data_IF_086511138428
#
_entry.id   IF_086511138428
#
_cell.length_a   1.000
_cell.length_b   1.000
_cell.length_c   1.000
_cell.angle_alpha   90.00
_cell.angle_beta   90.00
_cell.angle_gamma   90.00
#
_symmetry.space_group_name_H-M   'P 1'
#
loop_
_entity.id
_entity.type
_entity.pdbx_description
1 polymer ?
#
# COMPACT_ATOMS: atom_id res chain seq x y z
N UNK A 1 -29.57 22.98 5.13
CA UNK A 1 -28.54 22.14 5.58
C UNK A 1 -28.00 20.75 4.28
N UNK A 2 -26.95 21.47 3.58
CA UNK A 2 -26.11 21.18 2.30
C UNK A 2 -25.42 19.36 3.58
N UNK A 3 -25.81 18.22 3.24
CA UNK A 3 -25.14 17.45 4.19
C UNK A 3 -23.68 17.25 3.04
N UNK A 4 -22.72 17.21 4.50
CA UNK A 4 -21.45 16.98 4.65
C UNK A 4 -20.94 15.76 3.74
N UNK A 5 -21.29 16.20 2.47
CA UNK A 5 -20.86 15.23 0.92
C UNK A 5 -19.37 14.94 0.94
N UNK A 6 -18.76 13.90 1.90
CA UNK A 6 -17.02 13.78 1.69
C UNK A 6 -17.23 13.97 -0.22
N UNK A 7 -16.06 14.25 -0.04
CA UNK A 7 -15.56 14.58 -1.83
C UNK A 7 -15.17 13.40 -2.33
N UNK A 8 -15.61 12.85 -3.52
CA UNK A 8 -15.67 11.68 -4.20
C UNK A 8 -14.07 11.51 -4.55
N UNK A 9 -13.46 12.83 -4.85
CA UNK A 9 -11.87 12.43 -5.35
C UNK A 9 -10.77 11.92 -4.58
N UNK A 10 -10.44 11.66 -3.51
CA UNK A 10 -9.80 11.01 -2.97
C UNK A 10 -10.07 9.27 -2.91
N UNK A 11 -11.38 9.10 -2.79
CA UNK A 11 -12.13 7.66 -2.97
C UNK A 11 -11.38 7.28 -4.29
N UNK A 12 -11.94 7.88 -5.00
CA UNK A 12 -11.78 7.75 -6.79
C UNK A 12 -10.20 7.47 -7.03
N UNK A 13 -9.01 7.73 -6.28
CA UNK A 13 -7.81 8.00 -6.51
C UNK A 13 -7.50 6.60 -5.75
N UNK A 14 -7.88 6.05 -4.65
CA UNK A 14 -7.73 5.09 -3.30
C UNK A 14 -8.24 4.28 -4.71
N UNK A 15 -9.17 4.13 -4.94
CA UNK A 15 -9.93 3.18 -5.61
C UNK A 15 -8.91 2.50 -7.14
N UNK A 16 -9.13 3.65 -7.64
CA UNK A 16 -7.49 3.22 -8.70
C UNK A 16 -6.32 2.09 -8.05
N UNK A 17 -6.03 3.01 -7.10
CA UNK A 17 -4.15 2.67 -6.81
C UNK A 17 -4.63 0.61 -6.25
N UNK A 18 -6.07 0.74 -5.28
CA UNK A 18 -6.31 -0.75 -4.99
C UNK A 18 -6.24 -1.40 -6.05
N UNK A 19 -6.69 -1.13 -6.79
CA UNK A 19 -6.67 -1.98 -8.40
C UNK A 19 -5.83 -2.57 -8.86
N UNK A 20 -4.66 -1.64 -8.85
CA UNK A 20 -2.99 -1.73 -9.24
C UNK A 20 -2.50 -2.21 -7.72
N UNK A 21 -2.59 -2.52 -7.10
CA UNK A 21 -1.83 -3.12 -6.02
C UNK A 21 -2.41 -5.18 -6.12
N UNK A 22 -4.28 -4.96 -6.40
CA UNK A 22 -4.56 -6.21 -6.90
C UNK A 22 -4.15 -6.89 -8.12
N UNK A 23 -4.15 -6.40 -9.10
CA UNK A 23 -3.34 -6.48 -10.37
C UNK A 23 -1.86 -6.74 -10.14
N UNK A 24 -1.04 -6.64 -9.44
CA UNK A 24 0.32 -6.50 -8.92
C UNK A 24 0.56 -7.91 -9.00
N UNK A 25 -0.51 -8.18 -8.09
CA UNK A 25 -0.44 -9.38 -7.03
C UNK A 25 -0.67 -10.58 -8.38
N UNK A 26 -1.97 -10.45 -9.14
CA UNK A 26 -1.96 -11.50 -10.10
C UNK A 26 -1.09 -11.50 -10.75
N UNK A 27 -0.34 -10.72 -11.37
CA UNK A 27 0.99 -10.40 -11.98
C UNK A 27 1.82 -11.36 -11.58
N UNK A 28 2.14 -11.11 -10.04
CA UNK A 28 3.29 -11.64 -9.20
C UNK A 28 3.04 -13.27 -9.14
N UNK A 29 2.03 -13.81 -8.37
CA UNK A 29 1.32 -14.86 -8.67
C UNK A 29 0.21 -15.64 -9.05
N UNK A 30 -0.46 -15.42 -10.41
CA UNK A 30 -1.07 -16.04 -11.26
C UNK A 30 -0.57 -16.14 -12.41
N UNK A 31 0.89 -16.28 -12.68
CA UNK A 31 1.10 -16.08 -14.23
C UNK A 31 2.32 -17.20 -14.19
N UNK A 32 1.97 -17.94 -13.68
CA UNK A 32 2.26 -19.52 -13.31
C UNK A 32 3.22 -20.01 -12.30
N UNK A 33 3.36 -21.15 -11.73
CA UNK A 33 4.52 -21.65 -10.63
C UNK A 33 5.73 -21.09 -10.74
N UNK A 34 6.70 -21.67 -12.11
CA UNK A 34 8.31 -21.30 -12.31
C UNK A 34 8.46 -19.45 -12.41
N UNK A 35 7.19 -19.19 -13.16
CA UNK A 35 7.57 -17.30 -12.79
C UNK A 35 7.68 -16.76 -11.56
N UNK A 36 6.52 -17.37 -10.43
CA UNK A 36 6.49 -17.15 -9.44
C UNK A 36 8.05 -17.52 -8.92
N UNK A 37 8.30 -18.68 -8.74
CA UNK A 37 9.50 -19.32 -7.99
C UNK A 37 10.93 -18.63 -8.53
N UNK A 38 11.07 -18.24 -9.69
CA UNK A 38 12.26 -17.36 -10.36
C UNK A 38 12.29 -16.33 -9.98
N UNK A 39 11.31 -15.57 -9.05
CA UNK A 39 10.82 -14.14 -9.13
C UNK A 39 10.96 -13.35 -10.28
N UNK A 40 10.19 -13.94 -11.48
CA UNK A 40 10.10 -13.33 -12.91
C UNK A 40 9.45 -12.18 -12.41
N UNK A 41 8.55 -11.88 -11.83
CA UNK A 41 8.04 -10.91 -11.91
C UNK A 41 8.64 -9.13 -11.46
N UNK A 42 9.95 -9.11 -10.66
CA UNK A 42 11.18 -8.25 -10.92
C UNK A 42 10.89 -7.71 -12.20
N UNK A 43 11.53 -8.36 -13.58
CA UNK A 43 12.04 -8.12 -14.48
C UNK A 43 10.57 -7.87 -15.52
N UNK A 44 9.16 -8.24 -14.83
CA UNK A 44 8.08 -7.43 -15.61
C UNK A 44 7.97 -6.00 -15.91
N UNK A 45 7.33 -5.75 -16.70
CA UNK A 45 7.33 -3.82 -17.21
C UNK A 45 6.60 -3.37 -16.13
N UNK A 46 5.28 -4.04 -16.29
CA UNK A 46 3.72 -3.65 -16.19
C UNK A 46 3.98 -3.99 -14.53
N UNK A 47 4.83 -5.12 -14.03
CA UNK A 47 4.70 -5.00 -12.80
C UNK A 47 5.60 -3.52 -12.03
N UNK A 48 7.04 -3.70 -12.59
CA UNK A 48 7.99 -2.13 -12.50
C UNK A 48 6.88 -1.28 -12.44
N UNK A 49 6.19 -0.67 -13.76
CA UNK A 49 5.41 0.45 -13.41
C UNK A 49 4.09 0.72 -12.53
N UNK A 50 3.47 -0.64 -12.16
CA UNK A 50 2.58 -0.33 -10.90
C UNK A 50 3.44 -0.40 -9.87
N UNK A 51 4.65 -0.96 -9.64
CA UNK A 51 5.83 -0.99 -8.38
C UNK A 51 6.15 0.37 -8.49
N UNK A 52 6.58 1.03 -9.19
CA UNK A 52 7.17 2.79 -9.21
C UNK A 52 6.34 3.54 -8.32
N UNK A 53 4.94 3.23 -8.61
CA UNK A 53 4.14 4.65 -8.15
C UNK A 53 2.97 4.33 -7.03
N UNK A 54 2.50 3.33 -7.09
CA UNK A 54 1.03 3.18 -6.53
C UNK A 54 1.30 3.01 -4.79
N UNK A 55 2.11 2.39 -3.98
CA UNK A 55 2.23 2.55 -2.99
C UNK A 55 3.03 4.28 -2.33
N UNK A 56 3.89 4.95 -3.16
CA UNK A 56 3.78 6.57 -2.67
C UNK A 56 2.78 7.00 -3.08
N UNK A 57 1.49 6.77 -4.40
CA UNK A 57 0.71 7.75 -4.25
C UNK A 57 -0.41 7.23 -2.90
N UNK A 58 -0.37 5.62 -2.46
CA UNK A 58 -1.30 5.32 -1.30
C UNK A 58 -1.24 6.17 0.16
N UNK A 59 0.36 6.19 0.05
CA UNK A 59 1.07 7.18 1.18
C UNK A 59 0.73 8.24 0.84
N UNK A 60 0.84 9.25 -0.12
CA UNK A 60 0.79 10.81 0.43
C UNK A 60 -0.93 10.97 0.34
N UNK A 61 -1.57 10.10 -0.08
CA UNK A 61 -3.24 10.23 0.39
C UNK A 61 -3.26 9.95 1.92
N UNK A 62 -2.88 9.01 2.11
CA UNK A 62 -2.95 8.34 3.77
C UNK A 62 -2.69 9.90 4.62
N UNK A 63 -1.45 10.43 4.22
CA UNK A 63 -0.21 11.34 5.02
C UNK A 63 -1.84 12.63 4.96
N UNK A 64 -2.31 13.23 3.59
CA UNK A 64 -2.58 14.06 3.52
C UNK A 64 -4.15 14.06 4.72
N UNK A 65 -5.11 13.05 4.93
CA UNK A 65 -5.77 12.65 5.37
C UNK A 65 -5.57 12.68 6.54
N UNK A 66 -4.14 12.19 7.17
CA UNK A 66 -3.89 11.85 9.01
C UNK A 66 -3.61 13.34 9.36
N UNK A 67 -3.43 14.03 8.23
CA UNK A 67 -2.89 16.01 8.85
C UNK A 67 -4.45 16.65 9.39
N UNK A 68 -5.55 16.40 8.55
CA UNK A 68 -6.92 16.53 8.80
C UNK A 68 -7.20 15.69 10.42
N UNK A 69 -7.07 14.39 10.33
CA UNK A 69 -7.63 13.54 11.21
C UNK A 69 -7.32 14.27 13.08
N UNK A 70 -5.43 14.60 12.79
CA UNK A 70 -5.11 15.16 13.94
C UNK A 70 -5.17 16.48 14.13
N UNK A 71 -5.50 17.45 13.19
CA UNK A 71 -6.05 18.79 13.70
C UNK A 71 -6.99 18.76 14.45
N UNK A 72 -8.21 17.69 14.00
CA UNK A 72 -9.43 17.84 14.50
C UNK A 72 -9.37 17.50 16.18
N UNK A 73 -8.40 16.28 16.02
CA UNK A 73 -8.42 16.07 17.32
C UNK A 73 -7.68 16.64 18.15
N UNK A 74 -6.54 17.45 17.88
CA UNK A 74 -6.02 19.09 18.74
C UNK A 74 -6.96 19.48 19.07
N UNK A 75 -7.58 20.28 17.89
CA UNK A 75 -9.05 21.01 18.60
C UNK A 75 -10.05 20.77 19.73
N UNK A 76 -10.50 19.14 19.61
CA UNK A 76 -11.44 18.67 20.42
C UNK A 76 -10.43 18.08 22.01
N UNK A 77 -9.03 17.92 21.64
CA UNK A 77 -8.26 17.18 22.89
C UNK A 77 -8.50 15.88 23.13
N UNK A 78 -8.97 15.08 21.87
CA UNK A 78 -9.46 13.47 21.82
C UNK A 78 -7.93 12.78 21.21
N UNK A 79 -6.54 12.92 20.88
CA UNK A 79 -5.74 12.97 20.25
C UNK A 79 -5.67 11.40 20.61
N UNK A 80 -5.48 11.04 21.94
CA UNK A 80 -4.91 9.79 22.27
C UNK A 80 -5.95 8.68 22.04
N UNK A 81 -7.40 9.15 21.97
CA UNK A 81 -8.50 8.31 21.44
C UNK A 81 -8.47 8.23 19.83
N UNK A 82 -8.41 9.08 18.86
CA UNK A 82 -7.66 8.82 17.23
C UNK A 82 -6.46 7.81 17.16
N UNK A 83 -5.10 8.07 18.01
CA UNK A 83 -4.17 6.61 18.06
C UNK A 83 -4.82 5.70 18.28
N UNK A 84 -5.44 5.31 19.66
CA UNK A 84 -5.58 4.42 20.09
C UNK A 84 -7.26 3.53 19.31
N UNK A 85 -7.91 4.20 17.96
CA UNK A 85 -9.12 4.09 17.42
C UNK A 85 -8.14 3.88 16.31
N UNK A 86 -6.51 4.19 15.25
CA UNK A 86 -6.28 3.83 14.25
C UNK A 86 -5.56 2.54 14.57
N UNK A 87 -4.36 2.53 16.13
CA UNK A 87 -4.27 1.24 16.21
C UNK A 87 -5.02 0.32 16.35
N UNK A 88 -5.97 -0.04 16.70
CA UNK A 88 -7.18 -0.82 16.69
C UNK A 88 -7.40 -1.18 15.65
N UNK A 89 -7.79 -0.02 14.56
CA UNK A 89 -8.30 -0.31 13.08
C UNK A 89 -7.25 -0.91 12.25
N UNK A 90 -6.06 -0.73 12.50
CA UNK A 90 -4.95 -1.69 12.04
C UNK A 90 -4.63 -3.04 12.62
N UNK A 91 -4.49 -3.01 13.70
CA UNK A 91 -3.61 -4.06 14.80
C UNK A 91 -4.92 -5.22 14.76
N UNK A 92 -5.98 -5.24 15.01
CA UNK A 92 -7.33 -5.78 15.08
C UNK A 92 -7.02 -6.91 13.27
N UNK A 93 -6.84 -6.44 12.41
CA UNK A 93 -6.96 -6.74 11.23
C UNK A 93 -5.47 -7.58 11.00
N UNK A 94 -4.58 -7.00 11.46
CA UNK A 94 -3.08 -7.50 11.61
C UNK A 94 -2.63 -9.05 12.04
N UNK A 95 -3.62 -8.85 13.57
CA UNK A 95 -3.24 -9.92 14.46
C UNK A 95 -4.45 -10.87 13.95
N UNK A 96 -6.08 -10.68 13.29
CA UNK A 96 -6.64 -11.89 12.86
C UNK A 96 -6.37 -12.08 12.04
N UNK A 97 -5.75 -11.47 10.63
CA UNK A 97 -5.13 -12.37 9.74
C UNK A 97 -3.89 -12.75 9.68
N UNK A 98 -3.10 -12.76 10.86
CA UNK A 98 -2.14 -13.26 10.78
C UNK A 98 -2.34 -14.58 11.58
N UNK A 99 -3.31 -14.85 12.27
CA UNK A 99 -3.10 -15.81 13.20
C UNK A 99 -4.17 -17.04 12.20
N UNK A 100 -5.20 -16.53 11.14
CA UNK A 100 -5.94 -17.03 10.04
C UNK A 100 -4.67 -17.90 9.57
N UNK A 101 -3.73 -16.98 9.02
CA UNK A 101 -2.91 -17.63 8.08
C UNK A 101 -2.02 -18.94 8.58
N UNK A 102 -1.54 -18.16 9.76
CA UNK A 102 -0.85 -19.25 10.82
C UNK A 102 -1.91 -20.52 11.00
N UNK A 103 -3.04 -20.50 11.26
CA UNK A 103 -4.19 -21.59 11.52
C UNK A 103 -4.06 -22.42 10.07
N UNK A 104 -4.21 -21.22 8.95
CA UNK A 104 -4.36 -22.32 7.92
C UNK A 104 -3.22 -23.00 7.31
N UNK A 105 -1.85 -22.58 7.24
CA UNK A 105 -0.43 -22.52 6.95
C UNK A 105 -0.68 -24.14 7.92
N UNK A 106 -0.60 -24.53 9.01
CA UNK A 106 -0.66 -25.31 10.12
C UNK A 106 -1.43 -26.49 9.74
N UNK A 107 -2.64 -26.48 9.16
CA UNK A 107 -3.67 -27.65 9.01
C UNK A 107 -3.28 -28.27 7.24
N UNK A 108 -2.77 -27.03 6.76
CA UNK A 108 -2.24 -27.88 5.26
C UNK A 108 -0.89 -28.40 5.36
N UNK A 109 0.11 -28.41 6.41
CA UNK A 109 1.04 -29.16 6.82
C UNK A 109 0.61 -30.42 7.30
N UNK A 110 -0.23 -30.23 8.46
CA UNK A 110 -0.69 -31.59 9.26
C UNK A 110 -1.00 -32.24 8.28
N UNK A 111 -2.18 -32.17 6.69
CA UNK A 111 -3.04 -32.45 6.58
C UNK A 111 -2.02 -33.75 5.25
N UNK A 112 -0.63 -33.26 5.41
CA UNK A 112 0.01 -33.71 4.58
C UNK A 112 0.94 -34.98 5.37
N UNK A 113 1.07 -35.13 6.48
CA UNK A 113 1.17 -36.18 7.27
C UNK A 113 0.62 -37.17 7.33
N UNK A 114 0.89 -38.33 7.27
CA UNK A 114 0.20 -39.70 6.87
C UNK A 114 -0.55 -39.97 8.39
N UNK A 115 -1.73 -40.48 8.75
CA UNK A 115 -2.04 -40.86 9.89
C UNK A 115 -1.29 -41.70 10.75
N UNK A 116 -1.22 -42.45 10.13
CA UNK A 116 -0.08 -43.46 10.65
C UNK A 116 0.96 -43.63 10.69
N UNK A 117 1.40 -42.57 10.27
CA UNK A 117 3.27 -42.11 10.58
C UNK A 117 3.54 -42.96 12.11
N UNK A 118 4.27 -43.17 12.58
CA UNK A 118 4.00 -43.87 14.17
C UNK A 118 5.22 -42.52 15.06
N UNK A 119 5.41 -41.48 13.98
CA UNK A 119 6.16 -40.38 14.63
C UNK A 119 5.58 -39.07 14.08
N UNK A 120 3.90 -39.07 13.79
CA UNK A 120 2.89 -37.97 13.47
C UNK A 120 3.05 -37.20 14.81
N UNK A 121 2.75 -37.65 15.94
CA UNK A 121 2.86 -36.55 17.05
C UNK A 121 3.68 -35.87 17.29
N UNK A 122 5.35 -36.28 17.46
CA UNK A 122 6.03 -35.66 17.50
C UNK A 122 6.50 -34.70 16.54
N UNK A 123 6.19 -35.03 15.07
CA UNK A 123 6.08 -33.76 13.67
C UNK A 123 5.18 -32.94 14.01
N UNK A 124 4.04 -33.39 14.27
CA UNK A 124 2.77 -32.27 14.99
C UNK A 124 3.04 -31.63 16.02
N UNK A 125 3.68 -31.99 17.26
CA UNK A 125 4.00 -31.35 18.40
C UNK A 125 5.40 -30.28 17.88
N UNK A 126 6.65 -30.54 17.04
CA UNK A 126 7.37 -29.82 15.94
C UNK A 126 7.17 -28.84 15.53
N UNK A 127 5.65 -28.88 14.39
CA UNK A 127 5.33 -28.06 13.57
C UNK A 127 4.48 -27.11 14.27
N UNK A 128 3.89 -27.07 15.72
CA UNK A 128 3.21 -26.22 16.38
C UNK A 128 4.38 -25.52 17.08
N UNK A 129 6.03 -25.76 17.31
CA UNK A 129 6.74 -25.02 18.28
C UNK A 129 7.08 -24.12 17.02
N UNK A 130 7.20 -24.86 15.74
CA UNK A 130 7.61 -23.68 14.75
C UNK A 130 6.87 -22.89 14.13
N UNK A 131 5.94 -22.77 14.33
CA UNK A 131 4.63 -21.48 14.09
C UNK A 131 4.43 -20.60 15.08
N UNK A 132 4.72 -21.41 16.48
CA UNK A 132 4.54 -20.23 17.48
C UNK A 132 5.82 -19.63 17.54
N UNK A 133 6.72 -19.73 16.95
CA UNK A 133 8.31 -19.42 16.98
C UNK A 133 8.08 -18.06 15.74
N UNK A 134 7.25 -18.55 14.49
CA UNK A 134 7.06 -17.31 13.53
C UNK A 134 6.41 -16.81 13.61
N UNK A 135 5.07 -16.70 15.07
CA UNK A 135 4.42 -15.37 15.04
C UNK A 135 4.84 -13.91 14.93
N UNK A 136 5.99 -13.71 15.77
CA UNK A 136 6.49 -12.36 15.89
C UNK A 136 6.97 -12.15 14.43
N UNK A 137 7.51 -12.62 13.74
CA UNK A 137 7.90 -12.14 12.46
C UNK A 137 7.20 -12.54 11.17
N UNK A 138 5.95 -13.12 11.69
CA UNK A 138 4.46 -13.01 10.54
C UNK A 138 4.15 -11.77 10.95
N UNK A 139 3.74 -11.25 12.35
CA UNK A 139 2.75 -10.46 12.68
C UNK A 139 3.38 -9.12 12.18
N UNK A 140 4.67 -8.62 12.34
CA UNK A 140 5.06 -7.29 11.52
C UNK A 140 5.10 -7.68 10.32
N UNK A 141 5.47 -8.98 9.41
CA UNK A 141 5.72 -8.63 8.19
C UNK A 141 4.80 -8.78 7.32
N UNK A 142 3.38 -9.96 7.81
CA UNK A 142 1.81 -9.99 7.08
C UNK A 142 1.39 -8.22 6.88
N UNK A 143 0.60 -8.06 6.10
CA UNK A 143 0.24 -6.83 6.14
C UNK A 143 0.58 -5.72 5.96
N UNK A 144 2.33 -6.04 5.49
CA UNK A 144 3.16 -4.61 6.33
C UNK A 144 2.75 -3.24 5.87
N UNK A 145 1.90 -3.01 4.68
CA UNK A 145 1.34 -1.79 4.68
C UNK A 145 0.62 -1.15 5.27
N UNK A 146 -0.18 -1.78 6.28
CA UNK A 146 -0.89 -1.35 7.45
C UNK A 146 0.12 -1.08 8.73
N UNK A 147 1.21 -1.71 8.94
CA UNK A 147 2.36 -1.46 9.70
C UNK A 147 3.02 -0.20 9.19
N UNK A 148 3.22 0.15 7.83
CA UNK A 148 3.51 1.42 7.82
C UNK A 148 2.79 2.80 7.58
N UNK A 149 1.48 2.47 7.79
CA UNK A 149 0.69 3.48 7.66
C UNK A 149 0.72 3.50 9.55
N UNK A 150 0.67 2.90 10.16
CA UNK A 150 1.08 3.33 11.52
C UNK A 150 2.22 3.78 12.38
N UNK A 151 2.98 3.37 11.63
CA UNK A 151 4.49 3.66 12.22
C UNK A 151 4.62 5.23 11.80
N UNK A 152 4.23 5.54 10.05
CA UNK A 152 4.20 6.82 9.47
C UNK A 152 3.41 7.99 10.40
N UNK A 153 2.23 7.14 11.10
CA UNK A 153 0.97 8.24 11.86
C UNK A 153 1.88 8.74 13.17
N UNK A 154 2.54 7.66 13.96
CA UNK A 154 2.84 7.27 15.07
C UNK A 154 4.19 8.44 15.15
N UNK A 155 4.75 8.22 14.16
CA UNK A 155 6.08 9.34 14.09
C UNK A 155 5.72 10.78 13.94
N UNK A 156 4.95 10.52 13.01
CA UNK A 156 4.34 12.32 12.74
C UNK A 156 3.64 12.59 14.07
N UNK A 157 2.95 12.10 14.59
CA UNK A 157 1.66 12.13 15.69
C UNK A 157 3.12 12.80 17.17
N UNK A 158 4.55 11.75 17.12
CA UNK A 158 5.10 12.02 18.27
C UNK A 158 5.87 13.64 17.92
N UNK A 159 6.12 13.86 16.37
CA UNK A 159 6.92 15.08 16.01
C UNK A 159 6.15 16.38 16.08
N UNK A 160 5.19 16.09 15.85
CA UNK A 160 3.45 17.16 16.37
C UNK A 160 3.33 17.56 17.67
N UNK A 161 3.73 16.64 18.09
CA UNK A 161 3.27 16.82 19.89
C UNK A 161 4.71 17.20 20.63
N UNK A 162 5.72 16.92 20.35
CA UNK A 162 7.00 16.87 21.40
C UNK A 162 7.43 18.26 20.70
N UNK A 163 7.65 18.25 19.10
CA UNK A 163 8.57 18.82 18.52
C UNK A 163 7.21 19.89 17.70
N UNK A 164 6.69 20.13 17.98
CA UNK A 164 5.50 21.00 17.01
C UNK A 164 5.57 21.30 15.63
N UNK A 165 5.50 20.12 15.44
CA UNK A 165 6.02 19.82 13.24
C UNK A 165 7.63 20.66 12.68
N UNK A 166 8.51 20.96 13.60
CA UNK A 166 9.74 20.99 13.38
C UNK A 166 9.94 20.44 12.23
N UNK A 167 10.36 21.14 11.07
CA UNK A 167 10.62 20.69 9.49
C UNK A 167 11.93 19.95 9.68
N UNK A 168 12.36 20.45 10.58
CA UNK A 168 14.70 19.89 11.16
C UNK A 168 14.32 19.02 11.63
N UNK A 169 13.74 18.27 12.27
CA UNK A 169 13.05 17.23 12.92
C UNK A 169 12.91 16.00 12.26
N UNK A 170 11.54 16.30 11.51
CA UNK A 170 11.44 15.30 9.94
C UNK A 170 12.49 14.78 9.22
N UNK A 171 13.35 16.54 8.96
CA UNK A 171 14.77 16.19 7.99
C UNK A 171 15.84 15.19 8.91
N UNK A 172 16.07 15.34 10.47
CA UNK A 172 16.73 14.62 11.19
C UNK A 172 16.22 12.83 11.35
N UNK A 173 15.41 12.93 11.10
CA UNK A 173 14.24 11.89 10.88
C UNK A 173 14.43 10.79 10.12
N UNK A 174 14.34 11.08 8.35
CA UNK A 174 14.66 10.74 7.36
C UNK A 174 16.44 10.84 7.36
N UNK A 175 17.30 11.47 7.52
CA UNK A 175 18.55 10.61 7.73
C UNK A 175 18.34 9.86 8.79
N UNK A 176 17.95 9.67 9.66
CA UNK A 176 18.52 8.33 11.07
C UNK A 176 17.77 7.44 9.89
N UNK A 177 16.70 7.34 9.46
CA UNK A 177 16.30 6.29 8.60
C UNK A 177 17.79 5.43 7.85
N UNK A 178 18.44 6.22 7.55
CA UNK A 178 19.64 5.97 6.38
C UNK A 178 20.15 4.96 6.40
N UNK A 179 20.13 5.19 8.30
CA UNK A 179 21.34 4.23 9.05
C UNK A 179 20.82 3.55 9.84
N UNK A 180 19.81 3.56 9.94
CA UNK A 180 18.91 1.72 10.91
C UNK A 180 18.90 0.63 9.64
N UNK A 181 18.91 -0.27 9.85
CA UNK A 181 18.73 -1.61 9.46
C UNK A 181 17.62 -1.79 8.45
N UNK A 182 17.36 -2.66 7.28
CA UNK A 182 16.07 -2.89 6.86
C UNK A 182 15.58 -4.40 7.09
N UNK A 183 15.93 -4.60 8.75
CA UNK A 183 15.17 -5.73 9.43
C UNK A 183 13.38 -6.08 9.64
N UNK A 184 13.01 -6.66 9.51
CA UNK A 184 11.80 -7.25 9.70
C UNK A 184 11.05 -5.94 8.79
N UNK A 185 11.47 -5.82 7.36
CA UNK A 185 10.13 -5.26 6.76
C UNK A 185 10.74 -3.43 6.59
N UNK A 186 11.73 -3.07 7.51
CA UNK A 186 11.86 -1.45 8.02
C UNK A 186 11.96 -0.67 6.93
N UNK A 187 12.76 -1.22 5.70
CA UNK A 187 13.25 -0.91 4.25
C UNK A 187 12.22 -0.18 3.91
N UNK A 188 11.20 -1.02 3.69
CA UNK A 188 9.69 -0.77 2.87
C UNK A 188 9.23 0.52 3.85
N UNK A 189 9.25 0.24 4.71
CA UNK A 189 8.22 1.41 6.00
C UNK A 189 9.02 2.69 6.26
N UNK A 190 10.36 2.60 5.76
CA UNK A 190 11.35 3.86 5.82
C UNK A 190 10.97 4.58 4.43
N UNK A 191 10.94 3.51 3.12
CA UNK A 191 10.65 4.23 2.06
C UNK A 191 9.45 4.89 1.37
N UNK A 192 8.12 4.33 2.31
CA UNK A 192 6.86 5.42 2.18
C UNK A 192 6.81 6.00 3.22
N UNK A 193 7.70 6.01 4.20
CA UNK A 193 7.06 7.42 5.09
C UNK A 193 7.54 8.61 4.55
N UNK A 194 8.70 8.65 3.97
CA UNK A 194 9.05 10.17 3.24
C UNK A 194 7.33 10.52 2.66
N UNK A 195 6.95 9.68 1.48
CA UNK A 195 5.52 9.99 0.95
C UNK A 195 4.18 10.71 1.77
N UNK A 196 4.37 9.89 2.68
CA UNK A 196 3.22 9.98 3.81
C UNK A 196 3.52 11.27 4.66
N UNK A 197 4.57 11.85 5.13
CA UNK A 197 5.02 12.95 5.59
C UNK A 197 4.97 13.98 4.21
N UNK A 198 5.19 13.87 3.30
CA UNK A 198 5.07 14.76 2.68
C UNK A 198 3.46 15.01 2.45
N UNK A 199 2.78 13.80 1.96
CA UNK A 199 0.93 14.52 1.93
C UNK A 199 0.85 14.80 3.39
N UNK A 200 1.38 14.73 4.63
CA UNK A 200 0.73 15.23 5.67
C UNK A 200 1.12 16.54 5.87
N UNK A 201 2.32 17.03 5.11
CA UNK A 201 2.69 18.70 5.45
C UNK A 201 2.39 19.40 4.38
N UNK A 202 1.71 18.81 3.13
CA UNK A 202 1.24 19.81 2.30
C UNK A 202 -0.39 20.00 2.94
N UNK A 203 -0.68 18.96 3.09
CA UNK A 203 -2.24 19.45 4.26
C UNK A 203 -2.33 20.33 4.99
N UNK A 204 -1.25 20.51 5.98
CA UNK A 204 -1.17 21.62 7.51
C UNK A 204 -0.66 22.91 6.69
N UNK A 205 0.00 22.88 5.91
CA UNK A 205 0.24 24.16 5.09
C UNK A 205 -0.46 24.77 3.73
N UNK A 206 -1.35 23.68 3.31
CA UNK A 206 -2.54 24.48 2.83
C UNK A 206 -2.25 24.70 1.37
N UNK A 207 -0.62 23.48 1.14
CA UNK A 207 -0.33 23.76 -0.02
C UNK A 207 -1.22 22.93 -1.30
N UNK A 208 -1.53 21.82 -1.27
CA UNK A 208 -2.32 21.44 -2.29
C UNK A 208 -3.70 22.11 -2.53
N UNK A 209 -4.18 22.85 -1.49
CA UNK A 209 -5.60 23.74 -2.04
C UNK A 209 -5.00 24.87 -3.09
N UNK A 210 -3.86 25.96 -2.68
CA UNK A 210 -2.56 26.59 -3.63
C UNK A 210 -2.40 25.84 -4.68
N UNK A 211 -2.26 24.66 -4.99
CA UNK A 211 -1.35 24.01 -6.10
C UNK A 211 -2.68 23.36 -6.84
N UNK A 212 -4.18 23.53 -6.74
CA UNK A 212 -5.20 22.58 -7.66
C UNK A 212 -5.68 24.26 -7.93
N UNK A 213 -6.00 25.60 -6.87
CA UNK A 213 -6.16 26.59 -7.19
C UNK A 213 -5.44 27.37 -8.90
N UNK A 214 -4.12 27.14 -8.70
CA UNK A 214 -3.42 27.72 -9.62
C UNK A 214 -3.82 26.79 -10.69
N UNK A 215 -4.12 25.43 -10.81
CA UNK A 215 -4.44 24.62 -11.64
C UNK A 215 -6.01 25.00 -12.49
N UNK A 216 -7.12 25.85 -11.75
CA UNK A 216 -8.46 26.66 -11.84
C UNK A 216 -8.38 27.31 -13.28
N UNK A 217 -7.38 27.88 -13.89
CA UNK A 217 -7.19 28.73 -15.20
C UNK A 217 -7.81 27.86 -16.42
N UNK A 218 -7.60 28.39 -17.21
CA UNK A 218 -8.41 27.78 -18.69
C UNK A 218 -8.15 26.82 -19.32
N UNK A 219 -8.86 25.88 -19.66
CA UNK A 219 -8.79 24.33 -20.18
C UNK A 219 -7.43 23.69 -20.76
N UNK A 220 -6.92 24.63 -21.91
CA UNK A 220 -5.93 24.07 -22.61
C UNK A 220 -4.30 24.21 -21.76
N UNK A 221 -4.51 24.98 -20.89
CA UNK A 221 -3.89 25.55 -19.57
C UNK A 221 -3.15 24.46 -18.56
N UNK A 222 -4.60 23.87 -18.70
CA UNK A 222 -4.60 22.43 -17.60
C UNK A 222 -4.38 21.42 -17.87
N UNK A 223 -4.20 20.56 -18.99
CA UNK A 223 -3.83 19.37 -19.84
C UNK A 223 -2.13 19.74 -19.92
N UNK A 224 -1.51 20.91 -20.14
CA UNK A 224 -0.18 20.95 -20.22
C UNK A 224 0.12 20.24 -18.58
N UNK A 225 -0.73 20.60 -17.39
CA UNK A 225 0.42 20.01 -16.23
C UNK A 225 0.17 18.02 -15.91
N UNK A 226 -0.61 17.56 -17.06
CA UNK A 226 -0.51 16.27 -17.16
C UNK A 226 -0.07 15.74 -17.91
N UNK A 227 0.68 16.75 -19.10
CA UNK A 227 1.45 16.10 -20.13
C UNK A 227 2.85 16.19 -19.53
N UNK A 228 3.18 17.43 -18.90
CA UNK A 228 4.08 17.85 -18.54
C UNK A 228 5.00 16.96 -17.04
N UNK A 229 3.58 16.42 -16.28
CA UNK A 229 4.12 15.52 -15.50
C UNK A 229 4.20 14.24 -15.77
N UNK A 230 3.47 14.07 -16.54
CA UNK A 230 3.31 12.48 -17.75
C UNK A 230 4.19 12.27 -18.14
N UNK A 231 5.32 13.24 -18.89
CA UNK A 231 6.36 12.82 -19.62
C UNK A 231 7.67 12.59 -18.19
N UNK A 232 7.78 13.59 -17.19
CA UNK A 232 8.82 13.48 -16.04
C UNK A 232 8.37 11.89 -15.86
N UNK A 233 7.24 11.49 -15.43
CA UNK A 233 7.49 9.99 -14.77
C UNK A 233 7.81 8.76 -16.24
N UNK A 234 7.51 9.09 -17.28
CA UNK A 234 7.51 8.63 -18.36
C UNK A 234 8.91 8.67 -18.79
N UNK A 235 9.86 9.43 -18.70
CA UNK A 235 11.33 9.76 -18.95
C UNK A 235 12.11 8.79 -17.28
N UNK A 236 11.74 9.35 -16.37
CA UNK A 236 12.14 8.64 -15.35
C UNK A 236 11.97 6.58 -15.39
N UNK A 237 10.70 6.73 -15.81
CA UNK A 237 10.53 4.95 -15.51
C UNK A 237 11.16 4.06 -17.07
N UNK A 238 11.42 5.24 -18.03
CA UNK A 238 12.57 4.14 -18.36
C UNK A 238 13.89 4.05 -17.95
N UNK A 239 14.23 4.40 -16.50
CA UNK A 239 15.33 4.11 -15.83
C UNK A 239 15.40 3.22 -14.99
N UNK A 240 13.82 2.74 -14.73
CA UNK A 240 13.32 2.21 -13.13
C UNK A 240 13.17 0.40 -13.83
N UNK A 241 13.89 -0.07 -12.98
CA UNK A 241 14.28 -1.71 -13.12
C UNK A 241 14.64 -2.22 -11.90
N UNK A 242 14.92 -3.36 -11.72
CA UNK A 242 14.64 -4.27 -10.89
C UNK A 242 15.53 -4.08 -9.71
N UNK A 243 16.85 -3.47 -9.93
CA UNK A 243 17.85 -2.78 -9.28
C UNK A 243 17.28 -1.81 -8.22
N UNK A 244 16.68 -0.90 -8.87
CA UNK A 244 16.15 -0.06 -7.68
C UNK A 244 15.14 0.07 -6.77
N UNK A 245 14.55 -1.28 -7.30
CA UNK A 245 12.94 -1.62 -6.24
C UNK A 245 13.36 -1.50 -4.68
N UNK A 246 12.50 -1.33 -4.02
CA UNK A 246 12.78 -1.03 -2.68
C UNK A 246 12.92 -2.40 -1.87
N UNK A 247 12.27 -3.64 -2.44
CA UNK A 247 12.17 -4.98 -2.13
C UNK A 247 13.66 -5.58 -2.57
N UNK A 248 14.14 -5.39 -3.45
CA UNK A 248 15.57 -5.76 -3.87
C UNK A 248 16.99 -5.41 -3.26
N UNK A 249 16.96 -4.04 -3.64
CA UNK A 249 17.58 -2.94 -3.24
C UNK A 249 17.95 -2.41 -1.98
N UNK A 250 16.56 -3.02 -0.81
CA UNK A 250 16.78 -1.76 0.53
C UNK A 250 16.79 -0.40 0.52
N UNK A 251 16.74 0.22 1.80
CA UNK A 251 16.94 1.48 2.09
C UNK A 251 18.27 1.79 3.01
N UNK A 252 18.16 1.01 3.33
CA UNK A 252 19.70 0.99 4.24
C UNK A 252 20.97 1.58 3.40
N UNK A 253 21.78 2.65 3.93
CA UNK A 253 22.96 3.13 3.31
C UNK A 253 24.37 2.52 4.29
N UNK A 254 24.54 2.27 5.56
CA UNK A 254 25.95 2.34 6.74
C UNK A 254 26.06 0.51 6.33
N UNK A 255 25.15 -0.43 5.66
CA UNK A 255 25.32 -1.46 5.99
C UNK A 255 25.52 -2.37 5.07
N UNK A 256 26.53 -2.17 4.39
CA UNK A 256 26.73 -2.41 2.93
C UNK A 256 28.44 -2.73 2.69
N UNK A 257 28.76 -2.40 1.59
CA UNK A 257 30.12 -1.77 1.47
C UNK A 257 29.92 -0.39 1.08
N UNK A 258 30.84 -0.09 2.29
CA UNK A 258 31.94 1.45 2.73
C UNK A 258 32.15 2.22 1.76
N UNK A 259 32.59 1.53 0.63
CA UNK A 259 33.23 2.33 -0.83
C UNK A 259 31.64 2.32 -1.60
N UNK A 260 30.65 2.08 -1.47
CA UNK A 260 29.94 2.06 -2.21
C UNK A 260 28.35 2.85 -1.99
N UNK A 261 28.55 3.55 -0.86
CA UNK A 261 27.54 4.59 -0.32
C UNK A 261 26.75 5.39 -0.73
N UNK A 262 27.40 5.94 -1.98
CA UNK A 262 26.70 6.65 -2.91
C UNK A 262 25.57 5.88 -3.72
N UNK A 263 25.75 4.54 -3.88
CA UNK A 263 24.91 4.18 -4.78
C UNK A 263 23.15 3.77 -4.50
N UNK A 264 23.33 3.42 -3.16
CA UNK A 264 21.66 3.11 -2.23
C UNK A 264 21.27 4.69 -1.94
N UNK A 265 22.43 5.73 -1.62
CA UNK A 265 21.55 7.18 -1.73
C UNK A 265 20.82 7.34 -3.09
N UNK A 266 21.47 7.39 -3.87
CA UNK A 266 21.07 7.99 -5.59
C UNK A 266 19.82 6.82 -5.50
N UNK A 267 20.14 5.44 -5.23
CA UNK A 267 19.03 4.71 -5.42
C UNK A 267 17.47 5.13 -4.98
N UNK A 268 17.65 5.61 -3.54
CA UNK A 268 16.26 6.38 -2.93
C UNK A 268 16.23 7.43 -3.43
N UNK A 269 17.05 8.15 -3.55
CA UNK A 269 16.85 9.50 -4.36
C UNK A 269 15.84 9.18 -5.53
N UNK A 270 16.47 8.94 -6.13
CA UNK A 270 15.60 8.66 -7.47
C UNK A 270 14.41 7.64 -7.25
N UNK A 271 14.03 6.40 -6.97
CA UNK A 271 12.89 5.66 -6.00
C UNK A 271 11.95 7.22 -5.70
N UNK A 272 12.53 7.81 -4.80
CA UNK A 272 11.90 8.93 -3.99
C UNK A 272 10.88 9.97 -5.32
N UNK A 273 11.89 10.20 -6.35
CA UNK A 273 11.75 11.02 -7.69
C UNK A 273 10.41 10.40 -8.29
N UNK A 274 10.73 9.21 -8.83
CA UNK A 274 10.04 8.27 -9.65
C UNK A 274 8.57 8.52 -9.00
N UNK A 275 8.67 7.47 -7.85
CA UNK A 275 7.46 7.31 -6.88
C UNK A 275 6.71 8.92 -6.57
N UNK A 276 7.40 9.75 -6.49
CA UNK A 276 6.75 11.33 -6.61
C UNK A 276 5.83 11.54 -7.83
N UNK A 277 6.94 11.64 -8.58
CA UNK A 277 6.55 11.92 -10.34
C UNK A 277 4.97 11.40 -10.99
N UNK A 278 5.08 9.94 -11.03
CA UNK A 278 3.81 9.00 -10.91
C UNK A 278 3.04 9.35 -10.29
N UNK A 279 3.01 9.29 -8.72
CA UNK A 279 1.92 10.16 -7.81
C UNK A 279 1.22 11.28 -8.35
N UNK A 280 2.12 12.48 -8.52
CA UNK A 280 1.20 13.37 -8.89
C UNK A 280 1.11 13.61 -10.48
N UNK A 281 1.53 13.01 -11.45
CA UNK A 281 0.96 12.37 -12.82
C UNK A 281 -0.78 12.05 -13.06
N UNK A 282 -0.59 11.21 -11.99
CA UNK A 282 -2.04 10.15 -11.72
C UNK A 282 -3.34 10.89 -10.71
N UNK A 283 -2.35 12.14 -9.56
CA UNK A 283 -3.27 12.43 -8.93
C UNK A 283 -3.79 14.12 -10.03
N UNK A 284 -3.16 14.66 -10.68
CA UNK A 284 -3.75 15.49 -11.39
C UNK A 284 -4.33 14.71 -12.95
N UNK A 285 -3.66 14.11 -13.40
CA UNK A 285 -4.90 13.49 -14.59
C UNK A 285 -6.23 12.84 -13.65
N UNK A 286 -6.57 11.69 -12.75
CA UNK A 286 -7.85 11.61 -11.86
C UNK A 286 -8.87 12.76 -11.85
N UNK A 287 -7.94 13.89 -11.55
CA UNK A 287 -8.33 15.30 -11.16
C UNK A 287 -9.52 15.98 -12.35
N UNK A 288 -7.90 15.98 -13.69
CA UNK A 288 -9.21 16.71 -14.33
C UNK A 288 -10.11 15.42 -14.74
N UNK A 289 -9.92 14.27 -15.05
CA UNK A 289 -10.93 13.09 -15.56
C UNK A 289 -12.46 12.92 -15.13
N UNK A 290 -12.58 13.42 -14.00
CA UNK A 290 -13.56 13.09 -12.87
C UNK A 290 -13.68 14.55 -12.12
N UNK A 291 -13.45 15.85 -12.11
CA UNK A 291 -13.80 17.06 -11.59
C UNK A 291 -15.03 17.25 -12.19
N UNK A 292 -15.53 17.33 -13.54
CA UNK A 292 -16.57 17.49 -14.13
C UNK A 292 -18.04 16.58 -14.33
N UNK A 293 -18.45 16.56 -13.93
CA UNK A 293 -19.75 15.58 -13.40
C UNK A 293 -20.41 15.17 -15.10
N UNK A 294 -19.83 14.32 -15.23
CA UNK A 294 -20.56 13.64 -16.50
C UNK A 294 -21.68 12.36 -16.60
N UNK A 295 -22.44 12.50 -17.61
CA UNK A 295 -23.75 11.11 -17.53
C UNK A 295 -23.49 9.89 -18.15
N UNK A 296 -22.00 9.92 -18.96
CA UNK A 296 -22.02 8.99 -19.53
C UNK A 296 -20.92 7.82 -18.83
N UNK A 297 -19.47 7.21 -19.28
CA UNK A 297 -18.91 5.98 -18.84
C UNK A 297 -17.97 6.96 -18.19
N UNK A 298 -17.75 8.10 -17.97
CA UNK A 298 -16.99 8.61 -16.98
C UNK A 298 -17.74 8.48 -15.60
N UNK A 299 -18.90 8.57 -15.47
CA UNK A 299 -19.75 8.98 -14.16
C UNK A 299 -19.76 7.17 -13.86
N UNK A 300 -19.94 6.26 -14.36
CA UNK A 300 -20.16 4.68 -13.97
C UNK A 300 -18.64 4.34 -13.68
N UNK A 301 -17.10 5.25 -14.59
CA UNK A 301 -16.07 4.50 -14.28
C UNK A 301 -15.77 5.09 -12.36
N UNK A 302 -15.86 6.34 -12.41
CA UNK A 302 -16.04 6.82 -10.69
C UNK A 302 -16.51 6.01 -9.72
N UNK A 303 -17.92 5.80 -10.29
CA UNK A 303 -18.54 4.87 -9.19
C UNK A 303 -18.45 3.89 -8.24
N UNK A 304 -17.65 3.17 -9.74
CA UNK A 304 -16.95 1.64 -9.59
C UNK A 304 -15.60 2.39 -8.73
N UNK A 305 -14.96 3.49 -8.97
CA UNK A 305 -13.61 3.42 -8.52
C UNK A 305 -14.12 4.54 -6.79
N UNK A 306 -14.96 5.01 -6.34
CA UNK A 306 -15.29 5.48 -5.49
C UNK A 306 -15.74 4.57 -4.81
N UNK A 307 -16.38 3.39 -4.93
CA UNK A 307 -17.31 2.06 -4.19
C UNK A 307 -15.82 1.36 -3.48
N UNK A 308 -14.96 0.98 -4.75
CA UNK A 308 -13.49 0.58 -4.45
C UNK A 308 -12.63 0.68 -3.32
N UNK A 309 -12.49 2.50 -3.33
CA UNK A 309 -11.52 2.85 -2.68
C UNK A 309 -12.39 3.77 -1.33
N UNK A 310 -13.82 3.23 -0.82
CA UNK A 310 -14.42 2.99 0.34
C UNK A 310 -14.02 1.89 0.97
N UNK A 311 -13.32 0.92 0.22
CA UNK A 311 -13.44 -0.34 0.59
C UNK A 311 -11.95 -0.93 0.59
N UNK A 312 -11.25 -0.28 0.52
CA UNK A 312 -9.68 -0.32 -0.18
C UNK A 312 -8.85 -0.93 0.74
N UNK A 313 -9.35 -0.91 2.38
CA UNK A 313 -8.32 -1.82 3.45
C UNK A 313 -9.38 -3.23 3.38
N UNK A 314 -10.25 -3.37 3.12
CA UNK A 314 -10.90 -4.56 2.97
C UNK A 314 -10.52 -5.39 2.16
N UNK A 315 -10.58 -4.83 0.76
CA UNK A 315 -9.95 -5.27 -0.57
C UNK A 315 -8.77 -5.98 -0.33
N UNK A 316 -7.68 -4.76 0.23
CA UNK A 316 -6.36 -5.10 -0.08
C UNK A 316 -6.14 -6.49 1.05
N UNK A 317 -6.70 -6.78 1.67
CA UNK A 317 -6.40 -7.58 3.36
C UNK A 317 -7.03 -8.89 2.28
N UNK A 318 -8.09 -9.23 1.70
CA UNK A 318 -8.98 -10.15 1.22
C UNK A 318 -8.16 -10.90 0.03
N UNK A 319 -8.05 -9.82 -0.89
CA UNK A 319 -7.34 -10.02 -2.19
C UNK A 319 -6.45 -10.77 -2.44
N UNK A 320 -5.73 -10.34 -1.04
CA UNK A 320 -4.52 -11.61 -1.17
C UNK A 320 -4.56 -13.09 -0.92
N UNK A 321 -5.50 -12.99 -0.28
CA UNK A 321 -5.76 -14.67 0.61
C UNK A 321 -6.72 -15.54 -0.84
N UNK A 322 -7.25 -14.39 -1.58
CA UNK A 322 -8.04 -15.12 -2.84
C UNK A 322 -7.25 -15.18 -3.81
N UNK A 323 -5.95 -14.37 -3.74
CA UNK A 323 -4.96 -14.65 -4.93
C UNK A 323 -4.03 -15.87 -4.05
N UNK A 324 -3.50 -15.40 -2.92
CA UNK A 324 -2.99 -16.85 -2.47
C UNK A 324 -3.42 -18.12 -2.64
N UNK A 325 -4.67 -18.53 -2.00
CA UNK A 325 -5.32 -19.94 -2.11
C UNK A 325 -5.97 -20.53 -3.25
N UNK A 326 -6.33 -19.29 -3.91
CA UNK A 326 -7.01 -19.62 -4.91
C UNK A 326 -6.70 -19.45 -6.49
N UNK A 327 -6.10 -18.04 -7.14
CA UNK A 327 -5.75 -18.03 -7.79
C UNK A 327 -4.13 -18.53 -8.56
N UNK A 328 -3.38 -18.72 -7.36
CA UNK A 328 -1.79 -19.36 -7.51
C UNK A 328 -2.24 -20.67 -7.57
N UNK A 329 -3.11 -21.47 -7.40
CA UNK A 329 -3.28 -22.98 -6.91
C UNK A 329 -3.77 -23.19 -8.39
N UNK A 330 -4.83 -22.12 -9.28
CA UNK A 330 -5.45 -22.66 -10.24
C UNK A 330 -4.84 -22.23 -11.51
N UNK A 331 -3.53 -21.19 -11.23
CA UNK A 331 -2.64 -21.22 -12.38
C UNK A 331 -1.47 -21.59 -12.43
N UNK A 332 -0.75 -22.19 -11.46
CA UNK A 332 0.56 -23.41 -11.42
C UNK A 332 0.77 -23.43 -12.49
N UNK A 333 0.25 -23.92 -13.56
CA UNK A 333 0.75 -24.94 -14.91
C UNK A 333 0.47 -23.90 -16.26
N UNK A 334 0.10 -22.26 -15.90
CA UNK A 334 -0.13 -21.54 -16.71
C UNK A 334 0.91 -20.71 -17.50
N UNK A 335 1.40 -20.33 -18.74
CA UNK A 335 2.01 -19.51 -19.10
C UNK A 335 1.88 -17.76 -18.47
N UNK A 336 2.47 -16.85 -18.05
CA UNK A 336 2.61 -15.50 -17.82
C UNK A 336 1.93 -14.95 -19.18
N UNK A 337 0.12 -14.22 -18.71
CA UNK A 337 -0.41 -13.42 -19.57
C UNK A 337 -0.98 -12.57 -19.40
N UNK A 338 -0.87 -11.00 -19.63
CA UNK A 338 -1.84 -9.96 -19.27
C UNK A 338 -3.35 -9.82 -18.89
N UNK A 339 -4.00 -10.39 -20.28
CA UNK A 339 -4.89 -10.68 -20.35
C UNK A 339 -5.76 -11.35 -18.92
N UNK A 340 -5.42 -12.53 -18.80
CA UNK A 340 -5.58 -13.62 -17.82
C UNK A 340 -4.91 -13.19 -16.41
N UNK A 341 -4.21 -12.24 -15.92
CA UNK A 341 -4.16 -11.48 -14.90
C UNK A 341 -5.11 -10.22 -14.77
N UNK A 342 -5.08 -9.53 -15.79
CA UNK A 342 -6.39 -8.56 -15.90
C UNK A 342 -7.74 -9.52 -15.43
N UNK A 343 -7.96 -10.58 -16.08
CA UNK A 343 -9.33 -11.07 -15.43
C UNK A 343 -9.45 -12.00 -14.02
N UNK A 344 -8.29 -12.28 -14.10
CA UNK A 344 -7.86 -12.48 -12.26
C UNK A 344 -8.16 -11.53 -11.72
N UNK A 345 -7.59 -10.38 -11.62
CA UNK A 345 -7.38 -9.31 -10.66
C UNK A 345 -8.90 -8.39 -10.86
N UNK A 346 -10.07 -8.90 -12.20
CA UNK A 346 -11.47 -8.61 -12.01
C UNK A 346 -12.13 -9.76 -10.82
N UNK A 347 -12.05 -10.47 -11.36
CA UNK A 347 -12.52 -11.99 -9.74
C UNK A 347 -11.92 -11.42 -8.37
N UNK A 348 -10.88 -11.34 -8.43
CA UNK A 348 -10.46 -10.92 -7.04
C UNK A 348 -10.94 -9.73 -6.43
N UNK A 349 -10.52 -8.59 -6.98
CA UNK A 349 -11.95 -7.03 -6.82
C UNK A 349 -12.90 -7.73 -6.45
N UNK A 350 -13.81 -8.22 -7.51
CA UNK A 350 -15.12 -8.45 -7.24
C UNK A 350 -15.46 -9.32 -6.16
N UNK A 351 -15.05 -10.15 -5.97
CA UNK A 351 -14.88 -11.28 -4.63
C UNK A 351 -14.49 -10.42 -3.05
N UNK A 352 -13.46 -10.11 -3.24
CA UNK A 352 -12.86 -8.91 -1.94
C UNK A 352 -13.66 -7.97 -1.77
N UNK A 353 -14.46 -7.27 -2.86
CA UNK A 353 -15.59 -6.01 -2.29
C UNK A 353 -16.68 -6.46 -1.89
N UNK A 354 -17.19 -7.92 -2.41
CA UNK A 354 -18.53 -8.50 -1.72
C UNK A 354 -17.97 -9.14 -0.68
N UNK A 355 -17.12 -9.52 -0.39
CA UNK A 355 -16.53 -10.32 0.80
C UNK A 355 -16.18 -9.42 2.17
N UNK A 356 -15.94 -8.02 1.67
CA UNK A 356 -15.48 -6.47 2.73
C UNK A 356 -17.04 -5.76 2.67
N UNK A 357 -17.81 -5.94 2.03
CA UNK A 357 -19.05 -5.57 2.76
C UNK A 357 -19.97 -6.59 3.08
N UNK A 358 -20.16 -7.62 2.68
CA UNK A 358 -20.54 -8.60 4.13
C UNK A 358 -19.99 -9.14 4.90
N UNK A 359 -18.81 -8.45 5.71
CA UNK A 359 -17.73 -8.64 7.14
C UNK A 359 -18.59 -7.77 7.78
N UNK A 360 -18.54 -6.27 6.74
CA UNK A 360 -18.47 -4.74 7.15
C UNK A 360 -19.80 -4.74 7.70
N UNK A 361 -20.90 -5.63 7.88
CA UNK A 361 -22.33 -5.88 7.98
C UNK A 361 -22.78 -6.86 9.58
N UNK A 362 -21.59 -7.69 9.46
CA UNK A 362 -21.35 -8.51 10.58
C UNK A 362 -21.36 -7.81 11.78
N UNK A 363 -21.53 -7.13 13.24
CA UNK A 363 -20.70 -7.00 14.17
C UNK A 363 -19.53 -7.93 14.80
N UNK A 364 -18.91 -7.19 15.25
CA UNK A 364 -17.62 -8.54 15.57
C UNK A 364 -16.62 -8.53 14.38
N UNK A 365 -16.93 -8.91 13.34
CA UNK A 365 -16.27 -8.89 12.08
C UNK A 365 -15.79 -7.88 11.18
N UNK A 366 -16.30 -6.85 11.06
CA UNK A 366 -16.51 -5.97 10.44
C UNK A 366 -14.89 -4.86 10.57
N UNK A 367 -14.45 -5.84 12.09
CA UNK A 367 -13.26 -5.06 12.94
C UNK A 367 -11.68 -5.63 12.08
N UNK A 368 -12.17 -6.71 11.57
CA UNK A 368 -11.35 -7.24 11.01
C UNK A 368 -11.13 -6.91 9.50
N UNK A 369 -11.69 -6.23 9.00
CA UNK A 369 -11.38 -5.23 7.67
C UNK A 369 -11.12 -3.91 8.54
N UNK A 370 -10.98 -3.55 9.19
CA UNK A 370 -10.93 -2.01 9.67
C UNK A 370 -11.54 -0.76 9.56
N UNK A 371 -13.44 -1.68 9.70
CA UNK A 371 -14.26 -1.06 9.84
C UNK A 371 -15.18 -0.50 11.21
#
# INVERSE_FOLDING_TARGET
>A
MAANRRLPYPDIVRGFAIILVVLGHCIQMGSGAAYYEASAFYDDRLYQFIYSFHMPLFMLISGYFAAFSMERADRTGTWRQLLARRARQFLIPIAFWTLFEIAVTFVRTLVQIPADDPVFRDKAVGLVKIELAAIPTHFVNELWFLWAILWSLLAVSLVRRVFRDSLMIYAVLELLMLLVPDALNAGVYKYVFSFFLLGYLCAANGSVQHLFEKIKGEALGRWRYVVFSGIIFAVAFLFFHKDTMIYLSGYRVLWGEWKLIAIPIVRNAYRFAIGMAGSVFFLILFWQLFRVPDRGFRSAAAKVLEALGRETMGIYILSSYYIIFGIHELTKKVTPSYALNLFEAAIALLLSYGTARLLGRIPGLRRTIGK
#
